data_IF_479152002563
#
_entry.id   IF_479152002563
#
_cell.length_a   1.000
_cell.length_b   1.000
_cell.length_c   1.000
_cell.angle_alpha   90.00
_cell.angle_beta   90.00
_cell.angle_gamma   90.00
#
_symmetry.space_group_name_H-M   'P 1'
#
loop_
_entity.id
_entity.type
_entity.pdbx_description
1 polymer ?
#
# COMPACT_ATOMS: atom_id res chain seq x y z
N UNK A 1 -11.50 -31.72 12.80
CA UNK A 1 -11.32 -31.13 11.34
C UNK A 1 -9.88 -30.98 11.34
N UNK A 2 -8.99 -31.77 10.35
CA UNK A 2 -7.68 -31.89 9.78
C UNK A 2 -6.85 -30.70 9.19
N UNK A 3 -5.77 -30.00 9.45
CA UNK A 3 -5.35 -29.10 8.75
C UNK A 3 -5.33 -28.96 7.61
N UNK A 4 -5.86 -28.13 6.95
CA UNK A 4 -5.75 -28.07 5.43
C UNK A 4 -4.47 -27.34 4.81
N UNK A 5 -4.22 -28.15 4.16
CA UNK A 5 -2.92 -28.61 3.72
C UNK A 5 -3.19 -27.19 2.23
N UNK A 6 -2.36 -26.06 2.35
CA UNK A 6 -2.14 -25.44 1.37
C UNK A 6 -0.97 -25.72 0.30
N UNK A 7 -1.55 -25.67 -0.96
CA UNK A 7 -0.19 -25.82 -1.91
C UNK A 7 0.66 -24.56 -1.77
N UNK A 8 1.90 -24.84 -2.42
CA UNK A 8 3.07 -23.76 -1.95
C UNK A 8 2.73 -22.44 -3.18
N UNK A 9 2.38 -21.33 -2.99
CA UNK A 9 1.79 -20.48 -3.79
C UNK A 9 2.58 -20.62 -5.28
N UNK A 10 1.72 -20.44 -6.68
CA UNK A 10 2.66 -20.86 -7.62
C UNK A 10 3.75 -19.57 -8.16
N UNK A 11 4.11 -19.40 -8.55
CA UNK A 11 5.32 -18.33 -9.23
C UNK A 11 4.66 -17.46 -10.02
N UNK A 12 4.37 -16.20 -9.67
CA UNK A 12 3.75 -15.23 -10.22
C UNK A 12 4.31 -14.55 -11.70
N UNK A 13 3.31 -14.95 -12.62
CA UNK A 13 3.78 -14.38 -13.62
C UNK A 13 3.73 -12.81 -13.45
N UNK A 14 4.87 -12.23 -14.15
CA UNK A 14 5.12 -11.09 -14.20
C UNK A 14 4.06 -9.84 -14.81
N UNK A 15 3.56 -9.03 -14.03
CA UNK A 15 2.60 -8.38 -14.93
C UNK A 15 3.10 -7.47 -16.65
N UNK A 16 1.92 -7.51 -17.20
CA UNK A 16 2.17 -6.82 -18.60
C UNK A 16 1.98 -5.37 -18.21
N UNK A 17 0.95 -5.30 -17.36
CA UNK A 17 1.06 -3.66 -17.33
C UNK A 17 2.03 -2.66 -16.84
N UNK A 18 2.15 -1.61 -17.51
CA UNK A 18 3.29 -0.48 -16.67
C UNK A 18 2.45 0.96 -16.33
N UNK A 19 3.31 1.53 -15.35
CA UNK A 19 2.08 2.79 -15.21
C UNK A 19 2.45 3.97 -16.22
N UNK A 20 2.29 3.78 -17.28
CA UNK A 20 1.97 4.34 -18.34
C UNK A 20 0.90 4.25 -19.31
N UNK A 21 -0.12 2.92 -18.67
CA UNK A 21 -1.02 2.32 -19.12
C UNK A 21 -1.92 2.51 -18.91
N UNK A 22 -1.88 3.50 -17.27
CA UNK A 22 -3.20 4.90 -17.24
C UNK A 22 -2.99 5.91 -17.20
N UNK A 23 -3.82 5.74 -17.83
CA UNK A 23 -4.82 7.62 -18.24
C UNK A 23 -4.84 8.11 -17.37
N UNK A 24 -4.99 8.35 -15.77
CA UNK A 24 -5.49 9.26 -14.40
C UNK A 24 -6.74 9.28 -14.52
N UNK A 25 -7.80 10.07 -13.72
CA UNK A 25 -8.72 9.97 -13.23
C UNK A 25 -9.37 11.05 -14.43
N UNK A 26 -8.64 12.00 -14.65
CA UNK A 26 -8.78 13.42 -15.03
C UNK A 26 -9.23 13.10 -16.55
N UNK A 27 -8.27 12.42 -17.06
CA UNK A 27 -9.11 11.77 -18.46
C UNK A 27 -10.29 11.47 -18.65
N UNK A 28 -11.06 11.28 -17.55
CA UNK A 28 -12.43 10.64 -17.47
C UNK A 28 -13.26 11.64 -17.44
N UNK A 29 -12.58 12.39 -16.76
CA UNK A 29 -13.73 13.61 -16.02
C UNK A 29 -14.81 14.35 -17.01
N UNK A 30 -14.66 14.73 -18.38
CA UNK A 30 -15.67 15.67 -19.11
C UNK A 30 -16.66 14.69 -19.75
N UNK A 31 -16.38 13.56 -19.93
CA UNK A 31 -17.21 12.00 -20.86
C UNK A 31 -18.47 11.63 -19.01
N UNK A 32 -18.14 11.82 -17.48
CA UNK A 32 -18.18 11.50 -16.48
C UNK A 32 -18.42 12.27 -15.73
N UNK A 33 -18.98 13.30 -15.46
CA UNK A 33 -18.82 14.64 -14.97
C UNK A 33 -19.22 14.34 -13.83
N UNK A 34 -20.58 13.56 -13.44
CA UNK A 34 -21.18 13.18 -12.12
C UNK A 34 -20.52 12.48 -11.25
N UNK A 35 -19.97 11.17 -11.70
CA UNK A 35 -19.39 9.99 -11.46
C UNK A 35 -17.54 10.49 -10.77
N UNK A 36 -17.08 11.20 -11.70
CA UNK A 36 -15.95 12.01 -11.40
C UNK A 36 -16.03 13.12 -9.59
N UNK A 37 -17.41 13.86 -10.43
CA UNK A 37 -17.66 14.86 -8.52
C UNK A 37 -17.65 13.99 -7.40
N UNK A 38 -18.75 12.92 -7.85
CA UNK A 38 -18.76 12.07 -6.66
C UNK A 38 -17.41 11.18 -5.88
N UNK A 39 -16.62 10.97 -6.76
CA UNK A 39 -15.44 9.76 -6.55
C UNK A 39 -14.41 10.90 -5.77
N UNK A 40 -14.01 12.02 -6.75
CA UNK A 40 -13.07 13.04 -6.05
C UNK A 40 -13.66 13.39 -4.35
N UNK A 41 -14.99 13.64 -4.27
CA UNK A 41 -14.65 13.76 -2.48
C UNK A 41 -15.10 12.58 -2.15
N UNK A 42 -15.15 11.31 -2.50
CA UNK A 42 -15.29 10.33 -1.59
C UNK A 42 -13.74 9.66 -0.83
N UNK A 43 -13.83 9.07 0.39
CA UNK A 43 -12.97 8.56 0.50
C UNK A 43 -11.67 7.79 -0.40
N UNK A 44 -12.23 6.96 -1.43
CA UNK A 44 -11.27 6.64 -2.41
C UNK A 44 -10.88 7.56 -3.38
N UNK A 45 -11.28 8.62 -3.62
CA UNK A 45 -10.77 9.90 -4.26
C UNK A 45 -10.08 10.32 -3.86
N UNK A 46 -9.82 10.70 -2.43
CA UNK A 46 -8.42 11.12 -1.52
C UNK A 46 -7.83 10.21 -0.74
N UNK A 47 -7.81 8.93 -1.27
CA UNK A 47 -7.14 7.87 -0.93
C UNK A 47 -5.64 7.52 -1.58
N UNK A 48 -4.68 7.59 -1.05
CA UNK A 48 -3.26 8.10 -1.36
C UNK A 48 -2.56 9.36 -1.77
N UNK A 49 -1.43 9.45 -2.51
CA UNK A 49 -0.91 10.53 -1.97
C UNK A 49 0.15 10.58 -1.00
N UNK A 50 1.18 11.53 -1.54
CA UNK A 50 2.33 11.91 -0.48
C UNK A 50 2.14 11.67 1.13
N UNK A 51 3.01 11.01 1.72
CA UNK A 51 2.80 11.16 3.05
C UNK A 51 3.51 12.27 3.67
N UNK A 52 2.81 13.10 4.47
CA UNK A 52 2.99 14.37 5.69
C UNK A 52 2.64 14.33 6.61
N UNK A 53 2.71 14.70 7.19
CA UNK A 53 2.52 15.14 8.82
C UNK A 53 1.01 15.45 9.01
N UNK A 54 0.21 16.08 8.08
CA UNK A 54 -1.17 16.79 7.73
C UNK A 54 -2.15 15.20 7.35
N UNK A 55 -1.41 14.19 6.06
CA UNK A 55 -2.36 12.97 6.43
C UNK A 55 -1.86 12.07 6.40
N UNK A 56 -0.70 11.61 7.04
CA UNK A 56 -0.50 10.68 7.49
C UNK A 56 -0.48 10.65 9.77
N UNK A 57 -2.18 9.43 9.72
CA UNK A 57 -2.55 9.60 10.98
C UNK A 57 -1.75 8.58 11.93
N UNK A 58 -1.35 7.61 11.17
CA UNK A 58 -0.54 6.92 11.93
C UNK A 58 0.76 7.10 12.70
N UNK A 59 0.97 6.69 13.73
CA UNK A 59 1.87 6.67 14.39
C UNK A 59 3.46 5.84 13.94
N UNK A 60 4.32 6.89 13.16
CA UNK A 60 5.45 6.26 12.54
C UNK A 60 6.39 6.31 13.60
N UNK A 61 5.97 5.93 15.05
CA UNK A 61 7.00 5.75 15.97
C UNK A 61 8.22 5.12 16.76
N UNK A 62 7.99 3.70 15.59
CA UNK A 62 8.61 2.57 15.77
C UNK A 62 7.82 1.80 16.60
N UNK A 63 6.95 1.66 16.79
CA UNK A 63 5.66 0.78 17.71
C UNK A 63 5.56 -0.45 16.83
N UNK A 64 5.89 -1.51 17.26
CA UNK A 64 5.62 -2.57 16.25
C UNK A 64 4.60 -3.09 16.07
N UNK A 65 4.17 -3.79 14.86
CA UNK A 65 2.82 -4.44 14.34
C UNK A 65 2.98 -5.83 14.36
N UNK A 66 2.22 -6.55 15.06
CA UNK A 66 3.01 -7.93 14.90
C UNK A 66 1.87 -9.08 13.83
N UNK A 67 2.00 -9.71 13.31
CA UNK A 67 1.41 -10.80 12.54
C UNK A 67 1.64 -11.92 12.91
N UNK A 68 1.30 -12.72 12.48
CA UNK A 68 1.27 -14.53 12.97
C UNK A 68 3.11 -14.63 12.37
N UNK A 69 3.13 -14.12 11.34
CA UNK A 69 4.81 -14.71 10.68
C UNK A 69 5.67 -13.46 10.24
N UNK A 70 4.81 -12.13 10.80
CA UNK A 70 5.49 -10.78 10.66
C UNK A 70 5.66 -9.88 11.42
N UNK A 71 6.84 -9.49 11.69
CA UNK A 71 6.90 -7.82 12.74
C UNK A 71 7.04 -6.63 11.61
N UNK A 72 5.77 -5.41 11.38
CA UNK A 72 6.15 -4.52 11.05
C UNK A 72 6.73 -3.15 11.74
N UNK A 73 7.19 -3.10 11.82
CA UNK A 73 7.63 -1.09 12.41
C UNK A 73 7.67 0.05 11.44
N UNK A 74 6.62 0.76 11.82
CA UNK A 74 6.53 2.01 10.91
C UNK A 74 7.50 3.25 11.36
N UNK A 75 8.39 3.76 10.73
CA UNK A 75 9.21 4.79 10.83
C UNK A 75 9.86 5.57 10.19
N UNK A 76 10.27 7.00 10.78
CA UNK A 76 10.39 7.83 9.96
C UNK A 76 12.34 7.80 10.13
N UNK A 77 13.05 8.18 8.60
CA UNK A 77 14.17 7.86 8.74
C UNK A 77 14.72 8.93 7.69
N UNK A 78 15.51 9.83 7.80
CA UNK A 78 15.67 11.02 7.28
C UNK A 78 14.66 11.90 6.86
N UNK A 79 13.34 11.97 7.13
CA UNK A 79 12.37 13.00 6.97
C UNK A 79 11.73 11.35 5.86
N UNK A 80 11.76 10.79 5.54
CA UNK A 80 11.07 9.76 4.91
C UNK A 80 10.25 8.64 5.88
N UNK A 81 9.14 8.38 5.55
CA UNK A 81 7.97 7.17 6.18
C UNK A 81 8.61 5.82 5.44
N UNK A 82 8.71 5.23 6.43
CA UNK A 82 9.09 3.45 5.77
C UNK A 82 8.35 2.54 6.82
N UNK A 83 8.04 1.77 6.45
CA UNK A 83 7.73 -0.01 7.64
C UNK A 83 9.10 -0.52 7.00
N UNK A 84 9.48 -1.11 8.14
CA UNK A 84 10.25 -2.10 8.12
C UNK A 84 9.91 -3.18 8.47
N UNK A 85 9.86 -4.59 7.68
CA UNK A 85 9.31 -5.66 7.55
C UNK A 85 10.26 -6.64 8.15
N UNK A 86 10.08 -7.50 9.03
CA UNK A 86 10.81 -8.87 9.09
C UNK A 86 9.53 -10.27 9.21
N UNK A 87 10.08 -10.90 8.29
CA UNK A 87 8.66 -12.45 8.37
C UNK A 87 9.76 -13.01 8.06
N UNK A 88 8.98 -14.41 8.35
CA UNK A 88 9.80 -15.74 8.70
C UNK A 88 10.62 -16.34 7.01
N UNK A 89 11.73 -16.33 6.83
CA UNK A 89 12.01 -17.07 5.78
C UNK A 89 12.32 -16.06 5.05
N UNK A 90 12.17 -14.81 5.18
CA UNK A 90 12.91 -13.35 4.17
C UNK A 90 13.83 -12.77 5.26
N UNK A 91 15.00 -11.83 4.46
CA UNK A 91 15.23 -10.79 4.84
C UNK A 91 14.50 -9.76 5.17
N UNK A 92 15.53 -8.72 6.22
CA UNK A 92 14.87 -7.71 6.71
C UNK A 92 14.87 -6.62 5.24
N UNK A 93 13.21 -5.97 5.02
CA UNK A 93 13.33 -5.29 4.19
C UNK A 93 12.29 -4.24 4.55
N UNK A 94 13.06 -2.50 4.22
CA UNK A 94 12.76 -1.36 4.47
C UNK A 94 11.49 -1.36 3.12
N UNK A 95 10.58 -0.23 3.47
CA UNK A 95 9.72 -0.01 2.10
C UNK A 95 8.94 0.98 2.05
N UNK A 96 9.70 2.26 1.64
CA UNK A 96 9.06 3.52 1.66
C UNK A 96 7.95 3.64 1.11
N UNK A 97 7.01 4.59 2.31
CA UNK A 97 5.94 4.53 1.96
C UNK A 97 5.55 6.04 0.57
#
# INVERSE_FOLDING_TARGET
SGPVDFPPPEPRASPRVSSGDFVGAEACASCHAEQYRMWSGSTHGRAGGAPGPETVIAPFDGTPIRFADATVVPRIRGGAYEFVVRQNGFEERAFPV
#
